data_IF_752272162485
#
_entry.id   IF_752272162485
#
_cell.length_a   1.000
_cell.length_b   1.000
_cell.length_c   1.000
_cell.angle_alpha   90.00
_cell.angle_beta   90.00
_cell.angle_gamma   90.00
#
_symmetry.space_group_name_H-M   'P 1'
#
loop_
_entity.id
_entity.type
_entity.pdbx_description
1 polymer ?
#
# COMPACT_ATOMS: atom_id res chain seq x y z
N UNK A 1 19.24 20.33 14.60
CA UNK A 1 19.02 19.42 14.29
C UNK A 1 19.48 19.23 12.18
N UNK A 2 19.83 19.02 11.92
CA UNK A 2 20.48 18.60 10.48
C UNK A 2 19.36 17.76 9.39
N UNK A 3 18.80 18.82 8.62
CA UNK A 3 17.58 18.41 7.33
C UNK A 3 18.68 17.56 6.57
N UNK A 4 18.83 16.43 6.17
CA UNK A 4 19.45 15.68 5.39
C UNK A 4 18.51 16.29 4.33
N UNK A 5 19.18 16.83 3.06
CA UNK A 5 18.26 17.10 1.72
C UNK A 5 18.52 15.79 0.91
N UNK A 6 17.48 15.16 0.49
CA UNK A 6 17.78 13.78 -0.38
C UNK A 6 17.33 14.88 -1.84
N UNK A 7 18.80 14.43 -2.94
CA UNK A 7 18.47 14.87 -4.23
C UNK A 7 17.86 13.46 -5.00
N UNK A 8 16.86 13.46 -5.73
CA UNK A 8 16.09 12.78 -6.47
C UNK A 8 16.11 12.98 -7.94
N UNK A 9 17.51 12.45 -8.96
CA UNK A 9 17.12 12.53 -10.07
C UNK A 9 16.40 11.67 -10.73
N UNK A 10 14.81 12.58 -11.34
CA UNK A 10 14.52 11.64 -12.15
C UNK A 10 14.37 11.48 -13.29
N UNK A 11 14.96 10.62 -14.04
CA UNK A 11 15.27 10.86 -15.67
C UNK A 11 13.92 9.86 -16.12
N UNK A 12 13.09 10.72 -16.83
CA UNK A 12 11.99 10.24 -17.64
C UNK A 12 12.60 11.09 -19.38
N UNK A 13 12.35 9.59 -20.03
CA UNK A 13 12.87 9.87 -22.05
C UNK A 13 13.56 11.24 -21.86
N UNK A 14 14.85 11.35 -22.20
CA UNK A 14 15.41 12.35 -22.79
C UNK A 14 15.29 13.59 -22.88
N UNK A 15 14.30 13.96 -21.61
CA UNK A 15 13.67 15.53 -21.13
C UNK A 15 14.17 15.42 -19.87
N UNK A 16 15.33 16.89 -19.81
CA UNK A 16 15.51 17.13 -17.97
C UNK A 16 14.56 17.84 -17.80
N UNK A 17 13.93 16.80 -16.60
CA UNK A 17 13.18 16.80 -15.56
C UNK A 17 13.90 17.76 -14.75
N UNK A 18 13.40 18.68 -14.04
CA UNK A 18 13.71 19.96 -13.06
C UNK A 18 14.54 19.10 -11.98
N UNK A 19 15.34 19.41 -11.14
CA UNK A 19 15.76 19.16 -9.83
C UNK A 19 14.50 18.92 -8.94
N UNK A 20 13.59 17.74 -8.55
CA UNK A 20 12.76 18.06 -7.46
C UNK A 20 13.57 18.26 -5.89
N UNK A 21 13.89 19.00 -5.60
CA UNK A 21 14.45 19.85 -4.16
C UNK A 21 12.99 19.10 -3.31
N UNK A 22 13.62 17.51 -2.74
CA UNK A 22 12.77 17.23 -1.43
C UNK A 22 12.71 17.67 -0.22
N UNK A 23 12.60 19.03 0.16
CA UNK A 23 12.91 19.63 1.17
C UNK A 23 11.04 19.94 2.07
N UNK A 24 11.66 19.14 3.16
CA UNK A 24 10.33 19.17 3.62
C UNK A 24 8.82 18.31 4.05
N UNK A 25 8.63 17.93 5.20
CA UNK A 25 7.47 17.45 5.95
C UNK A 25 6.71 16.31 4.82
N UNK A 26 6.34 15.32 5.32
CA UNK A 26 5.98 14.36 4.84
C UNK A 26 4.45 14.83 3.93
N UNK A 27 4.06 15.93 4.11
CA UNK A 27 3.16 17.06 3.26
C UNK A 27 3.09 16.85 1.77
N UNK A 28 4.50 17.14 1.16
CA UNK A 28 4.65 17.08 -0.23
C UNK A 28 4.90 15.14 -0.89
N UNK A 29 4.93 15.21 -0.63
CA UNK A 29 5.19 13.63 -1.64
C UNK A 29 3.85 12.91 -1.45
N UNK A 30 3.05 13.02 -0.71
CA UNK A 30 1.80 12.87 -1.28
C UNK A 30 1.11 13.79 -2.72
N UNK A 31 1.22 14.62 -2.42
CA UNK A 31 1.21 16.00 -3.74
C UNK A 31 1.51 15.23 -4.83
N UNK A 32 3.13 14.52 -5.32
CA UNK A 32 3.52 14.25 -6.56
C UNK A 32 2.53 13.21 -6.42
N UNK A 33 2.35 12.06 -5.63
CA UNK A 33 1.53 10.88 -5.84
C UNK A 33 0.80 10.89 -6.18
N UNK A 34 -0.35 11.84 -5.78
CA UNK A 34 -1.58 12.67 -5.97
C UNK A 34 -1.46 13.19 -7.59
N UNK A 35 -0.81 13.92 -8.37
CA UNK A 35 -0.45 14.13 -9.45
C UNK A 35 -0.47 12.81 -10.43
N UNK A 36 0.11 11.91 -10.34
CA UNK A 36 0.09 10.54 -10.85
C UNK A 36 -1.11 10.09 -11.04
N UNK A 37 -2.14 9.77 -10.21
CA UNK A 37 -3.39 9.61 -10.04
C UNK A 37 -4.13 9.92 -11.20
N UNK A 38 -3.94 10.80 -11.69
CA UNK A 38 -4.52 10.81 -13.28
C UNK A 38 -4.31 9.89 -14.27
N UNK A 39 -3.48 8.89 -14.05
CA UNK A 39 -2.62 7.81 -15.55
C UNK A 39 -3.02 6.76 -14.98
N UNK A 40 -4.12 6.38 -13.40
CA UNK A 40 -4.47 5.03 -12.91
C UNK A 40 -5.42 4.65 -13.93
N UNK A 41 -4.67 3.37 -13.94
CA UNK A 41 -6.19 2.69 -14.84
C UNK A 41 -6.91 2.35 -13.37
N UNK A 42 -8.46 2.52 -13.60
CA UNK A 42 -8.86 2.14 -12.10
C UNK A 42 -9.92 1.27 -12.38
N UNK A 43 -10.04 0.70 -13.24
CA UNK A 43 -10.97 -0.54 -13.86
C UNK A 43 -10.55 -2.22 -12.74
N UNK A 44 -9.58 -1.81 -12.72
CA UNK A 44 -8.90 -2.88 -11.20
C UNK A 44 -8.45 -2.41 -10.58
N UNK A 45 -9.04 -2.34 -9.18
CA UNK A 45 -8.06 -2.36 -7.72
C UNK A 45 -8.21 -3.57 -6.99
N UNK A 46 -6.64 -3.94 -7.06
CA UNK A 46 -6.30 -4.98 -5.56
C UNK A 46 -5.56 -4.33 -4.77
N UNK A 47 -6.07 -5.17 -3.72
CA UNK A 47 -5.75 -4.72 -2.41
C UNK A 47 -5.07 -5.99 -1.31
N UNK A 48 -4.09 -5.65 -0.60
CA UNK A 48 -3.57 -7.26 0.25
C UNK A 48 -2.81 -6.44 0.95
N UNK A 49 -2.22 -7.18 2.10
CA UNK A 49 -1.17 -6.79 2.99
C UNK A 49 -0.25 -7.55 3.32
N UNK A 50 0.71 -7.02 3.62
CA UNK A 50 2.17 -7.95 3.51
C UNK A 50 2.62 -7.52 4.97
N UNK A 51 3.30 -8.19 5.47
CA UNK A 51 4.89 -8.69 6.84
C UNK A 51 5.87 -7.65 6.55
N UNK A 52 6.27 -7.03 7.31
CA UNK A 52 7.79 -6.54 7.38
C UNK A 52 8.09 -6.23 8.54
N UNK A 53 9.87 -7.29 8.53
CA UNK A 53 9.66 -7.33 10.04
C UNK A 53 10.85 -5.95 10.50
N UNK A 54 10.13 -5.71 11.61
CA UNK A 54 10.99 -4.56 12.32
C UNK A 54 12.72 -5.03 13.07
N UNK A 55 13.65 -4.73 12.50
CA UNK A 55 14.83 -4.69 13.35
C UNK A 55 14.68 -4.22 14.53
N UNK A 56 15.99 -4.68 15.55
CA UNK A 56 15.78 -4.49 16.89
C UNK A 56 16.12 -3.06 17.17
N UNK A 57 16.80 -2.26 16.37
CA UNK A 57 17.02 -0.61 16.16
C UNK A 57 15.80 0.04 15.81
N UNK A 58 14.45 -0.33 15.08
CA UNK A 58 13.54 0.31 15.08
C UNK A 58 12.31 0.04 16.07
N UNK A 59 12.54 -0.88 17.22
CA UNK A 59 12.13 -0.76 18.49
C UNK A 59 12.42 0.32 19.99
N UNK A 60 13.23 0.97 19.74
CA UNK A 60 13.86 1.63 20.58
C UNK A 60 13.46 3.16 20.80
N UNK A 61 11.68 3.60 20.76
CA UNK A 61 11.42 5.23 20.59
C UNK A 61 11.19 5.21 21.86
N UNK A 62 10.84 6.46 22.50
CA UNK A 62 10.06 6.87 23.30
C UNK A 62 8.73 6.78 23.29
N UNK A 63 7.97 6.57 24.78
CA UNK A 63 6.90 6.57 24.59
C UNK A 63 6.04 7.31 24.12
N UNK A 64 4.39 7.40 23.52
CA UNK A 64 3.85 8.29 22.93
C UNK A 64 4.12 8.76 22.04
N UNK A 65 4.85 8.02 21.20
CA UNK A 65 5.55 8.10 19.33
C UNK A 65 4.60 7.12 18.46
N UNK A 66 3.85 7.40 17.80
CA UNK A 66 3.46 6.52 16.87
C UNK A 66 4.32 5.75 15.86
N UNK A 67 4.35 4.78 15.89
CA UNK A 67 5.66 3.52 15.89
C UNK A 67 4.80 2.53 14.84
N UNK A 68 3.72 2.33 14.23
CA UNK A 68 3.27 1.42 13.56
C UNK A 68 3.83 -0.06 13.96
N UNK A 69 4.35 -0.23 14.45
CA UNK A 69 5.48 -1.50 15.37
C UNK A 69 4.40 -2.39 15.81
N UNK A 70 4.20 -3.65 15.91
CA UNK A 70 3.47 -4.82 16.78
C UNK A 70 4.00 -5.95 16.88
N UNK A 71 3.19 -7.22 17.19
CA UNK A 71 3.82 -7.97 17.73
C UNK A 71 2.41 -9.14 16.74
N UNK A 72 3.46 -10.00 15.52
CA UNK A 72 2.91 -10.79 15.07
C UNK A 72 3.41 -12.08 15.33
N UNK A 73 3.09 -13.72 14.86
CA UNK A 73 4.05 -14.63 14.79
C UNK A 73 5.20 -14.48 14.55
N UNK A 74 5.86 -13.33 13.84
CA UNK A 74 7.09 -13.45 13.07
C UNK A 74 8.02 -12.58 14.20
N UNK A 75 7.20 -12.11 15.47
CA UNK A 75 8.04 -11.30 16.48
C UNK A 75 7.53 -9.74 15.94
N UNK A 76 8.19 -8.88 16.28
CA UNK A 76 8.30 -7.46 16.08
C UNK A 76 8.51 -6.93 14.37
N UNK A 77 6.62 -6.63 14.03
CA UNK A 77 6.37 -6.62 12.23
C UNK A 77 5.83 -5.26 12.62
N UNK A 78 5.31 -4.53 10.99
CA UNK A 78 4.66 -3.54 10.13
C UNK A 78 4.27 -4.16 9.80
N UNK A 79 2.59 -4.05 8.78
CA UNK A 79 2.18 -5.00 8.25
C UNK A 79 1.81 -3.74 6.92
N UNK A 80 2.11 -3.72 5.76
CA UNK A 80 2.02 -2.71 4.55
C UNK A 80 0.35 -3.20 4.12
N UNK A 81 -0.20 -2.24 4.04
CA UNK A 81 -1.22 -2.81 3.15
C UNK A 81 -1.16 -1.28 2.24
N UNK A 82 -1.60 -2.29 0.88
CA UNK A 82 -1.21 -2.02 -0.52
C UNK A 82 -2.37 -1.76 -1.21
N UNK A 83 -2.79 -0.37 -2.03
CA UNK A 83 -3.75 -0.78 -2.84
C UNK A 83 -2.46 -0.74 -4.36
N UNK A 84 -3.02 -0.97 -5.52
CA UNK A 84 -2.61 -1.31 -6.92
C UNK A 84 -3.38 -1.41 -7.90
N UNK A 85 -3.39 -0.50 -9.09
CA UNK A 85 -4.10 -0.40 -10.43
C UNK A 85 -4.08 -2.08 -11.31
N UNK A 86 -4.64 -1.98 -12.37
CA UNK A 86 -5.08 -2.95 -12.95
C UNK A 86 -3.62 -3.44 -13.70
N UNK A 87 -2.67 -2.29 -13.77
CA UNK A 87 -0.91 -2.83 -14.06
C UNK A 87 -0.29 -3.15 -13.15
N UNK A 88 -0.90 -3.25 -11.66
CA UNK A 88 -0.17 -3.23 -10.23
C UNK A 88 1.24 -2.70 -9.56
N UNK A 89 0.38 -0.91 -10.23
CA UNK A 89 1.51 0.18 -9.66
C UNK A 89 0.45 0.41 -8.25
N UNK A 90 1.56 1.22 -7.49
CA UNK A 90 1.02 1.39 -6.07
C UNK A 90 -0.01 2.20 -6.62
N UNK A 91 -1.31 2.20 -5.85
CA UNK A 91 -2.49 3.79 -5.89
C UNK A 91 -2.03 4.43 -4.12
N UNK A 92 -1.90 3.75 -3.33
CA UNK A 92 -1.93 4.09 -2.58
C UNK A 92 -1.80 2.83 -1.14
N UNK A 93 -1.10 3.32 0.18
CA UNK A 93 -1.10 2.31 1.24
C UNK A 93 -1.16 2.84 2.59
N UNK A 94 -1.61 2.09 3.74
CA UNK A 94 -1.16 2.67 4.75
C UNK A 94 -0.37 1.45 5.80
N UNK A 95 0.65 1.85 6.68
CA UNK A 95 0.56 1.10 7.33
C UNK A 95 0.13 0.83 8.99
N UNK A 96 0.24 -0.33 9.70
CA UNK A 96 -0.30 -0.47 10.85
C UNK A 96 1.20 -1.46 11.95
N UNK A 97 0.55 -1.53 13.22
CA UNK A 97 1.62 -2.91 13.73
C UNK A 97 0.95 -4.07 12.58
N UNK A 98 2.24 -5.06 13.23
CA UNK A 98 1.79 -6.04 12.44
C UNK A 98 0.48 -7.21 13.39
N UNK A 99 -0.19 -7.00 14.34
CA UNK A 99 -1.19 -7.61 15.22
C UNK A 99 -2.43 -7.22 13.90
N UNK A 100 -2.55 -5.92 13.63
CA UNK A 100 -3.81 -5.53 13.28
C UNK A 100 -3.98 -6.36 11.95
N UNK A 101 -5.60 -6.25 11.78
CA UNK A 101 -6.03 -7.56 10.46
C UNK A 101 -6.54 -6.63 9.43
N UNK A 102 -6.22 -7.37 8.05
CA UNK A 102 -6.80 -6.52 7.22
C UNK A 102 -7.70 -5.79 6.91
N UNK A 103 -8.51 -6.42 7.13
CA UNK A 103 -10.12 -5.91 7.22
C UNK A 103 -10.28 -4.72 7.86
N UNK A 104 -9.51 -4.61 9.12
CA UNK A 104 -9.65 -3.07 9.77
C UNK A 104 -9.22 -1.95 9.00
N UNK A 105 -8.36 -2.33 8.10
CA UNK A 105 -7.60 -0.99 7.24
C UNK A 105 -8.45 -1.38 5.85
N UNK A 106 -9.04 -1.75 5.40
CA UNK A 106 -9.67 -1.89 4.05
C UNK A 106 -10.61 -0.68 3.77
N UNK A 107 -10.85 -0.02 5.02
CA UNK A 107 -12.22 0.74 4.53
C UNK A 107 -11.33 2.02 4.48
N UNK A 108 -10.35 2.36 5.34
CA UNK A 108 -9.57 3.72 4.68
C UNK A 108 -8.89 3.34 3.43
N UNK A 109 -8.56 2.04 2.98
CA UNK A 109 -7.99 1.98 1.97
C UNK A 109 -8.71 2.31 0.39
N UNK A 110 -9.97 1.76 0.53
CA UNK A 110 -11.41 1.98 0.06
C UNK A 110 -11.32 3.33 0.00
N UNK A 111 -11.67 3.94 0.50
CA UNK A 111 -11.62 5.29 0.12
C UNK A 111 -10.60 6.27 -0.14
N UNK A 112 -8.99 5.80 0.48
CA UNK A 112 -7.93 5.98 -0.50
C UNK A 112 -7.91 6.60 -1.96
N UNK A 113 -8.53 5.14 -2.39
CA UNK A 113 -8.23 4.87 -3.83
C UNK A 113 -9.83 5.59 -4.84
N UNK A 114 -10.51 5.78 -4.30
CA UNK A 114 -11.93 6.81 -4.04
C UNK A 114 -12.52 5.38 -5.35
N UNK A 115 -13.44 5.41 -5.89
CA UNK A 115 -14.03 5.00 -7.53
C UNK A 115 -13.17 4.26 -8.60
N UNK A 116 -13.81 2.90 -8.22
CA UNK A 116 -13.44 1.80 -9.48
C UNK A 116 -14.22 0.72 -9.97
N UNK A 117 -14.00 -0.21 -10.78
CA UNK A 117 -14.89 -0.92 -11.25
C UNK A 117 -15.41 -2.28 -10.31
N UNK A 118 -13.85 -2.53 -9.89
CA UNK A 118 -13.48 -3.67 -9.33
C UNK A 118 -13.19 -3.66 -8.05
N UNK A 119 -13.28 -4.22 -7.09
CA UNK A 119 -12.50 -4.21 -5.79
C UNK A 119 -11.90 -5.80 -5.57
N UNK A 120 -10.76 -6.18 -6.12
CA UNK A 120 -10.00 -7.33 -5.77
C UNK A 120 -8.97 -7.70 -4.20
N UNK A 121 -9.57 -8.49 -3.62
CA UNK A 121 -8.76 -9.05 -2.31
C UNK A 121 -8.91 -10.35 -2.11
N UNK A 122 -8.30 -10.87 -1.07
CA UNK A 122 -7.96 -11.84 -0.35
C UNK A 122 -9.43 -12.31 0.46
N UNK A 123 -9.36 -13.54 1.06
CA UNK A 123 -10.99 -14.21 1.30
C UNK A 123 -10.44 -13.16 3.47
N UNK A 124 -9.12 -12.45 3.51
CA UNK A 124 -8.97 -11.81 4.70
C UNK A 124 -10.36 -11.04 5.16
N UNK A 125 -10.38 -10.18 3.89
CA UNK A 125 -11.43 -8.84 3.84
C UNK A 125 -12.66 -9.66 3.29
N UNK A 126 -13.03 -10.87 3.56
CA UNK A 126 -14.72 -11.50 3.33
C UNK A 126 -15.15 -10.57 4.64
N UNK A 127 -16.13 -9.68 4.51
CA UNK A 127 -16.97 -8.97 5.11
C UNK A 127 -17.52 -8.20 4.29
N UNK A 128 -19.64 -8.25 5.05
CA UNK A 128 -20.66 -7.47 4.29
C UNK A 128 -20.32 -5.81 4.24
N UNK A 129 -19.48 -5.48 5.55
CA UNK A 129 -19.55 -4.23 5.92
C UNK A 129 -18.62 -4.09 4.66
N UNK A 130 -17.06 -4.21 4.43
CA UNK A 130 -16.13 -4.11 3.42
C UNK A 130 -16.71 -4.34 2.00
N UNK A 131 -17.53 -4.92 1.72
CA UNK A 131 -18.32 -5.03 0.76
C UNK A 131 -19.56 -4.23 0.18
N UNK A 132 -20.37 -3.57 1.49
CA UNK A 132 -21.13 -2.55 1.26
C UNK A 132 -19.97 -0.68 1.11
N UNK A 133 -19.11 -1.08 1.74
CA UNK A 133 -18.03 0.30 1.33
C UNK A 133 -17.69 0.59 -0.12
N UNK A 134 -17.58 -1.05 -0.45
CA UNK A 134 -17.15 -0.97 -2.10
C UNK A 134 -18.06 -0.26 -2.69
N UNK A 135 -19.18 -1.13 -2.62
CA UNK A 135 -20.55 -0.82 -3.35
C UNK A 135 -21.15 0.76 -3.46
N UNK A 136 -20.49 1.24 -2.01
CA UNK A 136 -20.88 3.03 -2.17
C UNK A 136 -19.60 3.71 -2.53
N UNK A 137 -18.46 3.13 -3.20
CA UNK A 137 -17.70 3.59 -4.33
C UNK A 137 -17.99 3.33 -5.35
N UNK A 138 -18.95 3.08 -5.42
CA UNK A 138 -19.36 1.97 -7.21
C UNK A 138 -18.27 0.98 -7.42
N UNK A 139 -17.76 0.21 -6.77
CA UNK A 139 -16.64 -1.49 -6.88
C UNK A 139 -17.19 -2.23 -6.75
N UNK A 140 -17.55 -2.99 -7.75
CA UNK A 140 -18.15 -4.76 -7.73
C UNK A 140 -16.37 -4.95 -6.47
N UNK A 141 -17.02 -6.25 -5.03
CA UNK A 141 -16.47 -5.92 -4.87
C UNK A 141 -16.35 -7.89 -5.08
N UNK A 142 -14.69 -8.43 -5.73
CA UNK A 142 -14.34 -9.81 -5.79
C UNK A 142 -13.49 -9.97 -4.64
N UNK A 143 -14.13 -10.57 -4.04
CA UNK A 143 -13.78 -11.32 -2.68
C UNK A 143 -14.37 -12.89 -2.27
N UNK A 144 -13.33 -13.77 -1.86
CA UNK A 144 -14.06 -14.82 -1.51
C UNK A 144 -14.62 -15.56 -0.65
N UNK A 145 -15.48 -15.45 -0.41
CA UNK A 145 -15.93 -16.18 1.11
C UNK A 145 -15.16 -17.38 1.89
N UNK A 146 -15.10 -16.71 2.59
CA UNK A 146 -14.91 -17.50 4.21
C UNK A 146 -15.40 -18.98 4.16
N UNK A 147 -14.47 -20.01 4.28
CA UNK A 147 -15.20 -21.17 4.24
C UNK A 147 -16.59 -21.38 5.75
N UNK A 148 -16.77 -20.69 6.62
CA UNK A 148 -17.65 -20.99 7.40
C UNK A 148 -18.54 -19.58 7.05
N UNK A 149 -18.44 -19.40 5.82
CA UNK A 149 -19.78 -18.19 5.33
C UNK A 149 -20.89 -19.26 5.20
N UNK A 150 -22.04 -18.46 5.77
CA UNK A 150 -23.71 -18.98 5.04
C UNK A 150 -23.81 -18.67 3.85
N UNK A 151 -23.28 -17.22 3.17
CA UNK A 151 -23.64 -17.01 1.80
C UNK A 151 -22.30 -17.99 0.87
N UNK A 152 -23.35 -18.04 -0.04
CA UNK A 152 -22.36 -18.80 -1.56
C UNK A 152 -21.83 -17.51 -2.08
N UNK A 153 -20.78 -17.71 -2.98
CA UNK A 153 -19.77 -17.40 -4.13
C UNK A 153 -20.64 -16.79 -4.97
N UNK A 154 -21.92 -16.39 -4.85
CA UNK A 154 -22.81 -15.56 -6.07
C UNK A 154 -22.05 -14.97 -6.82
N UNK A 155 -22.27 -14.77 -8.35
CA UNK A 155 -20.78 -13.48 -9.07
C UNK A 155 -19.66 -13.19 -8.90
N UNK A 156 -19.06 -14.87 -8.29
CA UNK A 156 -17.84 -14.42 -7.88
C UNK A 156 -16.93 -14.80 -9.18
N UNK A 157 -16.14 -13.70 -9.36
CA UNK A 157 -15.18 -14.07 -10.80
C UNK A 157 -13.69 -14.63 -10.82
N UNK A 158 -13.52 -15.22 -11.12
CA UNK A 158 -12.49 -16.24 -10.88
C UNK A 158 -11.07 -15.65 -11.62
N UNK A 159 -11.76 -15.36 -12.96
CA UNK A 159 -10.83 -14.63 -13.49
C UNK A 159 -10.11 -13.33 -13.08
N UNK A 160 -10.92 -12.19 -12.36
CA UNK A 160 -10.55 -11.10 -11.63
C UNK A 160 -9.78 -11.91 -10.75
N UNK A 161 -10.34 -12.53 -10.32
CA UNK A 161 -9.49 -13.05 -8.74
C UNK A 161 -7.63 -13.74 -9.43
N UNK A 162 -8.05 -14.45 -10.17
CA UNK A 162 -6.69 -15.05 -10.75
C UNK A 162 -5.88 -13.45 -10.96
N UNK A 163 -5.55 -12.68 -10.90
CA UNK A 163 -4.81 -11.64 -11.38
C UNK A 163 -4.78 -11.08 -10.15
N UNK A 164 -5.07 -11.34 -8.89
CA UNK A 164 -4.65 -11.14 -7.63
C UNK A 164 -3.00 -10.86 -7.49
N UNK A 165 -2.17 -11.72 -8.30
CA UNK A 165 -0.86 -11.93 -7.77
C UNK A 165 -0.23 -10.44 -8.90
N UNK A 166 -0.43 -9.25 -8.86
CA UNK A 166 -0.41 -8.30 -9.29
C UNK A 166 -0.12 -7.61 -8.17
N UNK A 167 -0.90 -7.47 -6.83
CA UNK A 167 -0.59 -6.89 -6.05
C UNK A 167 0.38 -7.40 -5.10
N UNK A 168 0.58 -9.07 -5.28
CA UNK A 168 2.19 -9.66 -4.60
C UNK A 168 2.93 -8.68 -5.53
N UNK A 169 3.02 -8.95 -6.87
CA UNK A 169 4.29 -8.63 -7.41
C UNK A 169 4.77 -7.27 -7.25
N UNK A 170 3.40 -6.37 -7.00
CA UNK A 170 4.38 -5.01 -6.55
C UNK A 170 4.68 -5.23 -5.05
N UNK A 171 4.45 -5.74 -3.95
CA UNK A 171 5.08 -6.41 -2.96
C UNK A 171 6.58 -6.94 -3.33
N UNK A 172 6.44 -7.38 -4.20
CA UNK A 172 8.06 -8.10 -4.51
C UNK A 172 8.59 -6.92 -4.91
N UNK A 173 8.20 -6.05 -5.72
CA UNK A 173 9.15 -4.96 -6.53
C UNK A 173 9.61 -3.90 -4.71
N UNK A 174 8.35 -3.70 -4.19
CA UNK A 174 8.98 -3.05 -2.82
C UNK A 174 9.92 -4.00 -1.87
N UNK A 175 9.88 -5.10 -1.75
CA UNK A 175 10.93 -5.38 -1.12
C UNK A 175 12.39 -5.65 -1.76
N UNK A 176 11.99 -5.60 -3.06
CA UNK A 176 13.56 -5.36 -3.89
C UNK A 176 14.38 -4.05 -2.93
N UNK A 177 13.79 -2.72 -2.26
CA UNK A 177 14.28 -2.16 -1.49
C UNK A 177 14.56 -2.40 0.25
N UNK A 178 15.92 -3.02 0.07
CA UNK A 178 16.56 -3.51 1.49
C UNK A 178 15.71 -2.57 2.80
N UNK A 179 15.77 -1.40 2.61
CA UNK A 179 14.71 -0.40 3.91
C UNK A 179 13.55 -0.61 4.17
N UNK A 180 12.69 -1.25 3.01
CA UNK A 180 11.22 -1.88 2.69
C UNK A 180 11.59 -3.13 3.56
N UNK A 181 12.24 -4.30 3.01
CA UNK A 181 12.17 -5.58 2.89
C UNK A 181 12.75 -6.02 5.02
N UNK A 182 13.17 -5.36 5.07
CA UNK A 182 13.56 -4.67 7.09
C UNK A 182 13.42 -3.09 7.26
N UNK A 183 12.80 -2.98 7.94
CA UNK A 183 12.53 -1.85 8.79
C UNK A 183 13.19 -1.41 9.67
N UNK A 184 14.11 -0.15 9.86
CA UNK A 184 14.72 0.12 10.80
C UNK A 184 14.51 1.16 11.04
N UNK A 185 13.74 2.32 10.52
CA UNK A 185 13.16 3.10 11.21
C UNK A 185 12.36 3.21 12.08
N UNK A 186 12.62 3.83 12.77
CA UNK A 186 11.95 3.97 14.33
C UNK A 186 10.32 4.57 14.12
N UNK A 187 10.15 5.59 13.70
CA UNK A 187 8.82 6.46 13.26
C UNK A 187 8.36 6.28 11.92
N UNK A 188 6.60 5.83 12.25
CA UNK A 188 5.93 5.61 11.21
C UNK A 188 6.04 6.32 9.72
N UNK A 189 6.08 7.27 10.20
CA UNK A 189 6.35 9.10 9.24
C UNK A 189 7.65 8.78 8.29
N UNK A 190 8.69 8.38 9.12
CA UNK A 190 9.61 8.29 8.13
C UNK A 190 10.02 6.93 7.14
N UNK A 191 9.58 5.68 7.89
CA UNK A 191 8.99 4.80 7.27
C UNK A 191 8.22 4.83 5.80
N UNK A 192 6.69 5.29 6.25
CA UNK A 192 5.70 5.85 5.21
C UNK A 192 6.68 6.78 4.17
N UNK A 193 7.48 7.35 4.51
CA UNK A 193 8.47 8.46 3.52
C UNK A 193 8.99 7.72 2.64
N UNK A 194 9.68 6.83 3.07
CA UNK A 194 10.90 5.50 2.26
C UNK A 194 9.75 4.87 1.49
N UNK A 195 8.31 4.53 2.10
CA UNK A 195 7.25 3.71 1.08
C UNK A 195 7.21 4.31 -0.22
N UNK A 196 6.85 5.61 0.03
CA UNK A 196 6.50 6.82 -0.78
C UNK A 196 7.04 6.78 -2.01
N UNK A 197 8.92 6.81 -1.80
CA UNK A 197 9.89 6.71 -3.09
C UNK A 197 9.74 6.06 -3.60
N UNK A 198 9.92 4.55 -2.91
CA UNK A 198 9.70 3.46 -3.43
C UNK A 198 8.70 3.06 -4.51
N UNK A 199 7.29 3.91 -4.15
CA UNK A 199 6.11 3.65 -4.94
C UNK A 199 6.64 4.66 -5.91
N UNK A 200 7.41 5.50 -6.07
CA UNK A 200 7.22 6.80 -7.39
C UNK A 200 8.05 6.00 -7.72
N UNK A 201 9.30 5.45 -7.45
CA UNK A 201 10.19 4.84 -8.24
C UNK A 201 9.79 3.51 -9.40
N UNK A 202 8.81 2.78 -8.97
CA UNK A 202 7.83 2.20 -9.53
C UNK A 202 7.22 2.73 -11.03
N UNK A 203 6.53 3.57 -10.43
CA UNK A 203 5.98 4.08 -11.33
C UNK A 203 6.90 4.90 -12.28
N UNK A 204 7.88 5.21 -12.06
CA UNK A 204 8.55 6.06 -13.00
C UNK A 204 9.50 4.76 -14.12
N UNK A 205 10.25 3.60 -13.54
CA UNK A 205 10.29 2.34 -14.27
C UNK A 205 8.78 1.78 -15.23
N UNK A 206 7.30 2.44 -14.87
CA UNK A 206 6.48 1.51 -15.66
C UNK A 206 6.94 2.56 -17.22
N UNK A 207 7.08 1.38 -18.14
CA UNK A 207 6.84 2.13 -19.27
C UNK A 207 5.79 1.71 -19.74
#
# INVERSE_FOLDING_TARGET
MRLGVIFLRIFAHGKKLTTVSIVGRVKGYGRIFFKLRGILDKEWVFIDGSYIRAHQHASGTRHGEDRAIGRSRGGATTKIHLAVDAHGHPIDFEITGGEVHDSQVANDLIELVGEADYLIADKGYDSEHIREVARNHRMIAIIPRKSNSSKPNVDFDYYLYRLRHLVENAFARLKHFRGIATRFEKLARNYKSILFLACLFIWCKAK
#
